data_IF_163205610396
#
_entry.id   IF_163205610396
#
_cell.length_a   1.000
_cell.length_b   1.000
_cell.length_c   1.000
_cell.angle_alpha   90.00
_cell.angle_beta   90.00
_cell.angle_gamma   90.00
#
_symmetry.space_group_name_H-M   'P 1'
#
loop_
_entity.id
_entity.type
_entity.pdbx_description
1 polymer ?
#
# COMPACT_ATOMS: atom_id res chain seq x y z
N UNK A 1 16.17 -7.39 -30.95
CA UNK A 1 15.32 -7.56 -30.20
C UNK A 1 14.90 -6.13 -29.49
N UNK A 2 13.60 -5.98 -29.48
CA UNK A 2 12.78 -4.87 -28.84
C UNK A 2 12.73 -5.28 -27.22
N UNK A 3 12.83 -3.85 -26.75
CA UNK A 3 12.90 -3.73 -25.17
C UNK A 3 11.59 -4.29 -24.45
N UNK A 4 11.66 -5.46 -23.60
CA UNK A 4 10.48 -5.64 -22.95
C UNK A 4 9.09 -4.82 -22.12
N UNK A 5 9.72 -3.60 -22.12
CA UNK A 5 8.79 -2.43 -21.32
C UNK A 5 7.87 -1.77 -21.90
N UNK A 6 7.91 -1.53 -23.58
CA UNK A 6 7.11 -1.11 -24.13
C UNK A 6 5.35 -0.79 -24.24
N UNK A 7 5.11 -2.03 -23.37
CA UNK A 7 3.72 -1.78 -22.86
C UNK A 7 3.50 -1.44 -21.50
N UNK A 8 4.46 -0.71 -20.82
CA UNK A 8 4.20 -0.32 -19.58
C UNK A 8 3.76 1.19 -19.45
N UNK A 9 4.57 1.82 -20.24
CA UNK A 9 4.31 3.28 -20.18
C UNK A 9 2.67 4.12 -21.26
N UNK A 10 1.66 3.23 -21.36
CA UNK A 10 0.83 3.28 -22.01
C UNK A 10 -0.26 3.58 -20.82
N UNK A 11 0.06 3.10 -19.53
CA UNK A 11 -0.40 2.94 -18.37
C UNK A 11 -0.03 3.81 -17.31
N UNK A 12 0.76 4.47 -17.44
CA UNK A 12 0.81 5.38 -16.55
C UNK A 12 0.98 6.39 -16.42
N UNK A 13 0.01 7.26 -17.78
CA UNK A 13 -0.12 8.19 -18.33
C UNK A 13 -1.73 8.93 -17.33
N UNK A 14 -2.68 8.12 -17.11
CA UNK A 14 -3.45 8.40 -16.42
C UNK A 14 -3.05 8.73 -14.53
N UNK A 15 -2.41 8.48 -14.42
CA UNK A 15 -2.35 8.71 -12.68
C UNK A 15 -1.49 10.55 -12.36
N UNK A 16 -1.29 11.28 -13.69
CA UNK A 16 -0.92 12.34 -13.34
C UNK A 16 -2.04 13.76 -13.32
N UNK A 17 -3.29 13.24 -14.00
CA UNK A 17 -4.37 13.76 -14.61
C UNK A 17 -5.22 14.02 -12.90
N UNK A 18 -5.10 13.37 -12.24
CA UNK A 18 -6.21 13.80 -11.41
C UNK A 18 -6.12 14.81 -10.12
N UNK A 19 -4.84 15.16 -10.27
CA UNK A 19 -4.52 16.04 -8.85
C UNK A 19 -4.45 17.62 -8.96
N UNK A 20 -5.01 17.84 -10.40
CA UNK A 20 -4.80 19.16 -10.54
C UNK A 20 -6.59 19.61 -10.99
N UNK A 21 -7.24 20.32 -9.85
CA UNK A 21 -8.61 20.71 -10.14
C UNK A 21 -8.95 21.26 -9.11
N UNK A 22 -8.70 21.84 -7.86
CA UNK A 22 -9.67 22.28 -7.05
C UNK A 22 -9.27 24.34 -6.96
N UNK A 23 -10.13 24.52 -7.54
CA UNK A 23 -10.35 26.56 -7.63
C UNK A 23 -10.83 26.68 -6.12
N UNK A 24 -10.13 28.00 -5.80
CA UNK A 24 -10.82 28.97 -5.22
C UNK A 24 -11.81 29.75 -5.03
N UNK A 25 -13.34 29.77 -3.93
CA UNK A 25 -14.05 30.38 -4.28
C UNK A 25 -14.27 31.30 -3.21
N UNK A 26 -13.49 32.42 -2.95
CA UNK A 26 -13.87 33.32 -1.58
C UNK A 26 -15.43 34.53 -1.72
N UNK A 27 -16.19 33.92 -0.96
CA UNK A 27 -17.30 34.78 -0.55
C UNK A 27 -17.36 35.54 0.86
N UNK A 28 -17.34 36.54 0.79
CA UNK A 28 -17.05 37.16 2.39
C UNK A 28 -19.57 37.95 2.63
N UNK A 29 -19.30 37.34 3.46
CA UNK A 29 -20.66 38.00 4.22
C UNK A 29 -20.47 37.80 5.70
N UNK A 30 -20.92 38.58 6.40
CA UNK A 30 -20.48 39.01 7.61
C UNK A 30 -22.44 38.75 8.28
N UNK A 31 -21.86 38.12 9.51
CA UNK A 31 -23.50 37.79 9.81
C UNK A 31 -23.13 37.64 11.38
N UNK A 32 -24.13 38.17 12.36
CA UNK A 32 -24.40 38.44 13.36
C UNK A 32 -24.31 37.20 14.55
N UNK A 33 -23.34 38.24 15.64
CA UNK A 33 -22.92 37.00 16.46
C UNK A 33 -23.40 36.22 17.83
N UNK A 34 -24.11 35.10 17.14
CA UNK A 34 -24.97 34.16 17.95
C UNK A 34 -24.09 33.63 18.51
N UNK A 35 -24.20 33.70 20.09
CA UNK A 35 -23.69 33.08 21.26
C UNK A 35 -24.18 31.52 21.59
N UNK A 36 -23.87 30.87 20.36
CA UNK A 36 -24.84 29.34 20.31
C UNK A 36 -23.30 29.10 20.72
N UNK A 37 -23.24 28.28 21.87
CA UNK A 37 -21.84 27.56 22.02
C UNK A 37 -22.68 25.74 21.58
N UNK A 38 -21.97 25.65 20.43
CA UNK A 38 -21.91 23.87 20.06
C UNK A 38 -21.97 22.97 20.77
N UNK A 39 -23.21 22.54 21.75
CA UNK A 39 -22.67 21.65 22.67
C UNK A 39 -21.97 20.17 21.38
N UNK A 40 -21.09 20.70 22.14
CA UNK A 40 -20.06 19.06 21.01
C UNK A 40 -20.65 17.58 21.63
N UNK A 41 -21.40 17.48 20.97
CA UNK A 41 -21.53 15.97 21.11
C UNK A 41 -20.42 15.29 20.75
N UNK A 42 -19.89 14.90 21.63
CA UNK A 42 -18.63 13.68 21.28
C UNK A 42 -19.12 12.55 20.71
N UNK A 43 -19.10 12.78 19.42
CA UNK A 43 -19.35 11.39 18.55
C UNK A 43 -18.71 10.54 19.34
N UNK A 44 -19.48 9.22 19.31
CA UNK A 44 -19.43 7.93 20.13
C UNK A 44 -18.19 7.57 19.73
N UNK A 45 -17.36 7.30 20.58
CA UNK A 45 -15.75 6.82 20.30
C UNK A 45 -16.22 5.27 19.62
N UNK A 46 -15.67 6.01 18.27
CA UNK A 46 -15.23 4.39 17.71
C UNK A 46 -14.57 3.17 18.57
N UNK A 47 -15.18 2.25 17.70
CA UNK A 47 -15.01 0.58 18.42
C UNK A 47 -13.52 0.54 18.25
N UNK A 48 -12.21 0.18 19.15
CA UNK A 48 -11.33 -0.40 18.74
C UNK A 48 -11.21 -1.16 17.64
N UNK A 49 -10.29 -1.08 16.80
CA UNK A 49 -10.16 -2.71 16.12
C UNK A 49 -10.39 -3.95 16.98
N UNK A 50 -10.91 -4.88 15.76
CA UNK A 50 -10.85 -5.93 17.02
C UNK A 50 -9.98 -6.92 16.21
N UNK A 51 -10.20 -8.22 17.33
CA UNK A 51 -8.65 -8.80 17.36
C UNK A 51 -8.15 -9.35 16.23
N UNK A 52 -9.23 -9.97 15.44
CA UNK A 52 -9.14 -10.75 14.13
C UNK A 52 -8.07 -9.18 13.13
N UNK A 53 -8.46 -8.36 13.28
CA UNK A 53 -8.23 -7.23 12.28
C UNK A 53 -6.32 -6.95 12.87
N UNK A 54 -6.14 -7.05 14.11
CA UNK A 54 -4.78 -7.19 14.63
C UNK A 54 -4.13 -8.64 14.22
N UNK A 55 -4.71 -9.77 14.56
CA UNK A 55 -4.37 -10.99 13.72
C UNK A 55 -4.02 -10.63 11.96
N UNK A 56 -4.79 -10.11 11.17
CA UNK A 56 -4.93 -10.41 9.70
C UNK A 56 -3.69 -9.04 9.64
N UNK A 57 -3.34 -7.77 10.24
CA UNK A 57 -2.58 -7.10 10.22
C UNK A 57 -1.09 -7.30 9.96
N UNK A 58 -0.46 -8.54 11.18
CA UNK A 58 0.52 -9.30 11.18
C UNK A 58 0.49 -10.20 10.42
N UNK A 59 -0.44 -11.05 9.71
CA UNK A 59 -0.40 -12.03 8.46
C UNK A 59 0.19 -11.41 7.74
N UNK A 60 0.29 -9.97 7.70
CA UNK A 60 0.07 -9.68 5.68
C UNK A 60 1.71 -9.54 5.56
N UNK A 61 2.48 -8.50 6.73
CA UNK A 61 3.64 -9.14 6.31
C UNK A 61 4.71 -9.88 6.92
N UNK A 62 4.12 -10.89 7.94
CA UNK A 62 4.73 -11.90 7.82
C UNK A 62 4.67 -12.97 6.49
N UNK A 63 3.57 -13.18 5.81
CA UNK A 63 3.54 -13.19 4.10
C UNK A 63 4.08 -13.14 3.34
N UNK A 64 3.88 -11.88 3.45
CA UNK A 64 4.86 -11.26 1.87
C UNK A 64 6.55 -11.24 2.46
N UNK A 65 7.27 -10.90 3.78
CA UNK A 65 8.05 -11.06 4.29
C UNK A 65 8.68 -12.67 3.98
N UNK A 66 8.28 -14.00 4.51
CA UNK A 66 8.12 -15.05 4.65
C UNK A 66 8.25 -15.68 3.98
N UNK A 67 7.11 -15.11 3.22
CA UNK A 67 6.96 -15.89 1.55
C UNK A 67 8.52 -15.42 0.52
N UNK A 68 8.63 -14.53 0.21
CA UNK A 68 10.00 -13.99 -0.40
C UNK A 68 11.22 -14.39 0.14
N UNK A 69 11.44 -14.73 1.45
CA UNK A 69 12.65 -14.91 2.38
C UNK A 69 12.53 -16.20 2.50
N UNK A 70 11.65 -17.25 2.05
CA UNK A 70 11.27 -18.79 2.19
C UNK A 70 11.41 -19.18 0.48
N UNK A 71 11.02 -18.26 -0.26
CA UNK A 71 11.26 -18.85 -2.06
C UNK A 71 12.27 -18.65 -2.50
N UNK A 72 13.26 -17.11 -2.01
CA UNK A 72 14.42 -17.15 -2.02
C UNK A 72 15.67 -18.11 -1.33
N UNK A 73 15.16 -18.70 -0.53
CA UNK A 73 16.05 -19.62 0.24
C UNK A 73 16.06 -21.31 -0.68
N UNK A 74 15.43 -21.17 -1.43
CA UNK A 74 14.92 -22.48 -2.17
C UNK A 74 15.59 -22.23 -3.36
N UNK A 75 15.92 -21.49 -3.51
CA UNK A 75 16.48 -21.27 -5.30
C UNK A 75 18.06 -21.53 -5.25
N UNK A 76 18.36 -22.28 -5.92
CA UNK A 76 19.96 -22.65 -6.03
C UNK A 76 21.05 -21.87 -6.68
N UNK A 77 20.59 -20.64 -7.13
CA UNK A 77 20.92 -19.30 -7.50
C UNK A 77 19.94 -18.07 -8.04
N UNK A 78 19.87 -17.25 -6.78
CA UNK A 78 18.90 -16.04 -6.74
C UNK A 78 19.85 -14.85 -6.34
N UNK A 79 19.62 -13.68 -6.78
CA UNK A 79 20.19 -12.28 -6.15
C UNK A 79 19.23 -11.40 -5.75
N UNK A 80 19.19 -11.41 -4.37
CA UNK A 80 17.97 -10.54 -3.44
C UNK A 80 18.18 -9.42 -4.04
N UNK A 81 19.14 -8.41 -4.38
CA UNK A 81 19.62 -7.26 -4.41
C UNK A 81 18.68 -7.23 -6.11
N UNK A 82 19.15 -7.34 -6.90
CA UNK A 82 19.05 -7.49 -8.72
C UNK A 82 17.49 -8.38 -8.97
N UNK A 83 17.40 -9.31 -8.61
CA UNK A 83 16.13 -10.04 -8.99
C UNK A 83 14.99 -9.79 -8.44
N UNK A 84 13.61 -9.95 -8.76
CA UNK A 84 12.29 -9.08 -8.24
C UNK A 84 11.81 -10.37 -7.44
N UNK A 85 10.66 -10.01 -6.68
CA UNK A 85 9.88 -10.72 -5.56
C UNK A 85 9.27 -11.40 -6.69
N UNK A 86 8.86 -10.39 -7.25
CA UNK A 86 8.06 -11.23 -8.57
C UNK A 86 8.43 -12.46 -9.77
N UNK A 87 9.92 -12.15 -9.67
CA UNK A 87 10.64 -13.29 -10.41
C UNK A 87 10.41 -14.88 -9.55
N UNK A 88 10.36 -14.60 -8.17
CA UNK A 88 9.89 -15.86 -7.42
C UNK A 88 8.51 -16.65 -7.13
N UNK A 89 7.72 -16.00 -8.30
CA UNK A 89 6.36 -16.98 -8.26
C UNK A 89 6.35 -17.07 -9.82
N UNK A 90 7.36 -17.06 -10.56
CA UNK A 90 7.09 -17.28 -12.25
C UNK A 90 7.76 -19.16 -12.25
N UNK A 91 7.07 -19.95 -13.13
CA UNK A 91 7.18 -20.93 -13.38
C UNK A 91 8.42 -22.03 -13.26
N UNK A 92 9.76 -20.85 -13.68
CA UNK A 92 11.15 -21.19 -13.91
C UNK A 92 11.88 -21.81 -12.48
N UNK A 93 11.13 -20.74 -11.77
CA UNK A 93 11.40 -21.49 -9.95
C UNK A 93 11.03 -22.43 -9.02
N UNK A 94 12.09 -22.82 -8.27
CA UNK A 94 11.66 -24.09 -7.10
C UNK A 94 10.50 -23.50 -6.62
N UNK A 95 9.32 -24.21 -6.39
CA UNK A 95 8.54 -24.04 -5.81
C UNK A 95 7.47 -22.29 -5.64
N UNK A 96 7.61 -22.11 -7.22
CA UNK A 96 7.07 -20.96 -7.42
C UNK A 96 5.87 -20.13 -6.81
N UNK A 97 4.75 -21.70 -6.75
CA UNK A 97 3.87 -21.12 -5.58
C UNK A 97 3.96 -20.56 -4.00
N UNK A 98 4.87 -20.85 -3.42
CA UNK A 98 5.44 -20.42 -1.96
C UNK A 98 5.25 -19.12 -1.95
N UNK A 99 6.29 -18.17 -3.18
CA UNK A 99 5.87 -17.12 -3.29
C UNK A 99 4.30 -16.25 -3.62
N UNK A 100 3.89 -16.91 -4.62
CA UNK A 100 2.53 -17.05 -4.95
C UNK A 100 1.32 -16.78 -4.27
N UNK A 101 1.54 -17.60 -3.00
CA UNK A 101 0.78 -17.77 -1.69
C UNK A 101 0.72 -16.95 -0.86
N UNK A 102 2.41 -16.26 -0.63
CA UNK A 102 3.00 -15.27 0.11
C UNK A 102 2.00 -13.93 0.00
N UNK A 103 1.87 -13.67 -1.22
CA UNK A 103 1.41 -12.95 -2.08
C UNK A 103 -0.36 -13.11 -2.24
N UNK A 104 -0.57 -13.85 -2.15
CA UNK A 104 -2.21 -13.87 -2.43
C UNK A 104 -2.74 -13.89 -0.78
N UNK A 105 -2.01 -14.24 0.26
CA UNK A 105 -2.05 -14.18 1.52
C UNK A 105 -2.34 -12.58 2.10
N UNK A 106 -1.02 -11.97 1.63
CA UNK A 106 -0.84 -10.28 1.83
C UNK A 106 -2.04 -9.95 1.62
N UNK A 107 -2.44 -9.91 0.21
CA UNK A 107 -3.58 -9.29 0.05
C UNK A 107 -5.09 -9.44 0.26
N UNK A 108 -5.35 -10.83 1.10
CA UNK A 108 -5.94 -11.21 1.96
C UNK A 108 -6.48 -10.01 2.90
N UNK A 109 -5.20 -10.43 3.70
CA UNK A 109 -4.97 -9.94 4.75
C UNK A 109 -5.33 -8.69 4.93
N UNK A 110 -4.66 -7.77 4.02
CA UNK A 110 -4.91 -6.11 3.76
C UNK A 110 -6.67 -6.35 3.69
N UNK A 111 -7.38 -6.69 2.59
CA UNK A 111 -8.52 -6.74 3.04
C UNK A 111 -9.34 -6.57 3.99
N UNK A 112 -9.17 -7.75 4.93
CA UNK A 112 -9.57 -8.15 5.89
C UNK A 112 -9.36 -7.07 7.19
N UNK A 113 -8.69 -6.79 7.03
CA UNK A 113 -7.70 -5.70 8.06
C UNK A 113 -8.57 -3.94 8.00
N UNK A 114 -8.78 -4.14 6.81
CA UNK A 114 -9.40 -3.06 6.24
C UNK A 114 -10.84 -3.23 6.39
N UNK A 115 -11.48 -4.07 6.18
CA UNK A 115 -12.67 -4.52 6.67
C UNK A 115 -13.19 -3.92 8.85
N UNK A 116 -11.74 -4.40 9.20
CA UNK A 116 -12.06 -4.09 10.99
C UNK A 116 -11.57 -2.64 11.47
N UNK A 117 -10.81 -1.54 10.40
CA UNK A 117 -10.72 -0.62 10.48
C UNK A 117 -11.62 0.35 10.32
N UNK A 118 -12.82 0.58 11.20
CA UNK A 118 -13.69 0.89 11.61
C UNK A 118 -13.60 3.05 12.06
N UNK A 119 -12.33 3.15 12.35
CA UNK A 119 -12.03 4.38 12.69
C UNK A 119 -11.36 4.89 11.68
N UNK A 120 -10.96 4.18 10.76
CA UNK A 120 -10.48 4.93 8.94
C UNK A 120 -11.59 5.32 8.50
N UNK A 121 -11.12 6.05 7.39
CA UNK A 121 -12.12 6.89 6.36
C UNK A 121 -12.36 5.97 5.44
N UNK A 122 -13.86 5.99 4.98
CA UNK A 122 -14.06 5.18 3.95
C UNK A 122 -12.77 5.09 2.55
N UNK A 123 -12.57 6.41 2.24
CA UNK A 123 -11.80 6.28 1.25
C UNK A 123 -10.57 5.67 1.63
N UNK A 124 -9.61 5.90 2.86
CA UNK A 124 -8.55 5.00 3.25
C UNK A 124 -8.81 3.75 3.12
N UNK A 125 -10.26 2.95 3.86
CA UNK A 125 -10.34 1.67 3.60
C UNK A 125 -10.66 1.03 2.01
N UNK A 126 -11.06 1.62 1.98
CA UNK A 126 -11.19 1.58 0.20
C UNK A 126 -9.69 1.37 -0.56
N UNK A 127 -8.79 2.32 -0.34
CA UNK A 127 -7.99 2.05 -0.80
C UNK A 127 -6.98 0.32 -0.30
N UNK A 128 -7.03 0.58 0.67
CA UNK A 128 -6.46 -0.82 1.35
C UNK A 128 -6.71 -2.00 1.11
N UNK A 129 -8.41 -1.73 0.62
CA UNK A 129 -8.63 -2.89 -0.12
C UNK A 129 -8.47 -2.90 -1.58
N UNK A 130 -8.71 -1.64 -2.32
CA UNK A 130 -8.14 -2.19 -3.47
C UNK A 130 -6.39 -2.54 -3.67
N UNK A 131 -5.96 -1.99 -2.89
CA UNK A 131 -4.07 -2.31 -2.26
C UNK A 131 -4.40 -3.74 -2.09
N UNK A 132 -4.95 -4.35 -1.41
CA UNK A 132 -5.46 -5.96 -1.39
C UNK A 132 -5.54 -6.81 -2.26
N UNK A 133 -6.41 -6.64 -3.01
CA UNK A 133 -6.90 -7.14 -3.96
C UNK A 133 -5.97 -6.96 -5.50
N UNK A 134 -5.50 -5.89 -5.50
CA UNK A 134 -4.13 -6.03 -6.25
C UNK A 134 -2.94 -6.49 -6.68
N UNK A 135 -3.08 -6.76 -4.99
CA UNK A 135 -2.05 -7.74 -4.45
C UNK A 135 -1.97 -9.28 -4.99
N UNK A 136 -3.29 -9.35 -4.31
CA UNK A 136 -4.42 -10.93 -4.68
C UNK A 136 -3.92 -11.13 -6.11
N UNK A 137 -4.38 -10.13 -7.46
CA UNK A 137 -4.17 -10.58 -8.03
C UNK A 137 -3.02 -10.55 -9.37
N UNK A 138 -1.83 -9.64 -8.34
CA UNK A 138 -0.68 -10.24 -8.50
C UNK A 138 0.11 -11.63 -8.38
N UNK A 139 -0.22 -12.30 -7.51
CA UNK A 139 -0.62 -13.74 -7.01
C UNK A 139 -1.03 -14.34 -8.45
N UNK A 140 -2.08 -14.15 -8.48
CA UNK A 140 -2.84 -14.91 -9.73
C UNK A 140 -2.06 -14.62 -11.28
N UNK A 141 -1.71 -13.98 -11.50
CA UNK A 141 -1.01 -13.18 -12.72
C UNK A 141 0.96 -13.37 -12.98
N UNK A 142 1.10 -14.22 -12.89
CA UNK A 142 2.80 -14.57 -12.94
C UNK A 142 3.03 -13.48 -13.92
N UNK A 143 4.31 -12.70 -13.63
CA UNK A 143 4.67 -12.07 -14.86
C UNK A 143 5.96 -12.69 -15.78
N UNK A 144 5.66 -13.89 -15.88
CA UNK A 144 6.31 -15.04 -17.08
C UNK A 144 5.23 -14.96 -17.97
N UNK A 145 4.22 -15.16 -17.62
CA UNK A 145 2.75 -15.79 -18.77
C UNK A 145 1.45 -14.73 -18.57
N UNK A 146 1.53 -13.64 -18.16
CA UNK A 146 0.52 -12.69 -17.97
C UNK A 146 1.32 -11.37 -17.73
N UNK A 147 2.54 -10.99 -18.46
CA UNK A 147 3.00 -9.91 -17.70
C UNK A 147 2.51 -8.63 -17.34
N UNK A 148 1.55 -8.38 -19.01
CA UNK A 148 0.38 -6.98 -18.47
C UNK A 148 -0.25 -6.86 -17.70
N UNK A 149 -1.20 -7.81 -17.22
CA UNK A 149 -2.24 -7.99 -15.83
C UNK A 149 -1.17 -7.96 -14.82
N UNK A 150 -0.22 -8.76 -14.56
CA UNK A 150 1.20 -8.57 -13.60
C UNK A 150 1.35 -7.02 -13.07
N UNK A 151 1.74 -6.57 -14.66
CA UNK A 151 2.41 -5.17 -14.17
C UNK A 151 0.73 -4.02 -13.90
N UNK A 152 -0.33 -4.07 -14.60
CA UNK A 152 -1.24 -3.49 -14.20
C UNK A 152 -1.96 -3.60 -12.89
N UNK A 153 -1.62 -4.73 -11.96
CA UNK A 153 -2.06 -5.02 -10.65
C UNK A 153 -0.85 -4.62 -9.90
N UNK A 154 0.05 -4.60 -10.01
CA UNK A 154 1.59 -4.31 -9.05
C UNK A 154 1.39 -2.93 -9.30
N UNK A 155 1.26 -2.18 -10.36
CA UNK A 155 1.20 -0.81 -10.47
C UNK A 155 -0.14 -0.21 -9.67
N UNK A 156 -1.50 -0.76 -9.53
CA UNK A 156 -2.78 -0.54 -9.32
C UNK A 156 -2.74 -0.85 -7.30
N UNK A 157 -1.68 -1.79 -6.88
CA UNK A 157 -1.42 -2.39 -5.78
C UNK A 157 -0.51 -1.27 -4.78
N UNK A 158 0.56 -0.93 -5.89
CA UNK A 158 1.27 -0.43 -5.09
C UNK A 158 0.96 1.14 -4.99
N UNK A 159 0.61 1.52 -6.06
CA UNK A 159 -0.16 2.73 -5.72
C UNK A 159 -0.90 3.36 -4.69
N UNK A 160 -2.02 1.94 -4.36
CA UNK A 160 -3.15 2.18 -3.50
C UNK A 160 -2.42 2.27 -2.39
N UNK A 161 -1.75 1.61 -2.10
CA UNK A 161 -0.90 1.20 -0.82
C UNK A 161 -0.33 2.15 -0.44
N UNK A 162 0.43 2.83 -1.56
CA UNK A 162 1.21 4.04 -1.30
C UNK A 162 0.10 5.08 -0.74
N UNK A 163 -0.90 5.38 -1.13
CA UNK A 163 -2.21 6.76 -1.07
C UNK A 163 -2.56 6.36 -0.03
N UNK A 164 -3.38 4.71 0.70
CA UNK A 164 -4.01 4.81 1.16
C UNK A 164 -3.75 5.39 2.57
N UNK A 165 -2.41 5.63 3.21
CA UNK A 165 -2.11 6.64 4.47
C UNK A 165 -3.02 7.82 4.47
N UNK A 166 -2.01 8.39 3.24
CA UNK A 166 -3.06 9.92 3.36
C UNK A 166 -4.58 9.82 3.34
N UNK A 167 -5.20 9.16 2.74
CA UNK A 167 -6.86 8.75 2.55
C UNK A 167 -7.17 8.53 4.00
N UNK A 168 -6.52 7.76 4.56
CA UNK A 168 -7.07 7.70 6.46
C UNK A 168 -6.70 8.28 7.01
N UNK A 169 -6.05 9.69 6.73
CA UNK A 169 -5.82 10.89 7.80
C UNK A 169 -7.83 11.32 8.11
N UNK A 170 -7.35 11.93 9.07
CA UNK A 170 -9.07 12.46 9.43
C UNK A 170 -9.02 14.45 9.80
N UNK A 171 -9.63 14.38 9.86
CA UNK A 171 -9.51 15.79 10.33
C UNK A 171 -9.79 15.99 11.95
N UNK A 172 -8.96 16.37 12.54
CA UNK A 172 -8.96 16.38 13.89
C UNK A 172 -8.22 15.40 14.66
N UNK A 173 -7.25 14.17 13.32
CA UNK A 173 -7.34 13.23 13.55
C UNK A 173 -5.85 13.55 14.81
N UNK A 174 -5.52 12.33 15.30
CA UNK A 174 -4.30 12.01 16.09
C UNK A 174 -3.31 11.35 15.76
N UNK A 175 -2.16 11.26 16.18
CA UNK A 175 -1.06 10.03 16.18
C UNK A 175 -1.26 9.60 14.72
N UNK A 176 -1.40 8.21 14.06
CA UNK A 176 -1.39 7.68 13.13
C UNK A 176 -2.35 7.89 12.00
N UNK A 177 -3.67 8.45 12.31
CA UNK A 177 -4.07 9.15 11.69
C UNK A 177 -4.47 10.89 11.61
N UNK A 178 -3.25 11.15 11.95
CA UNK A 178 -3.10 12.99 12.01
C UNK A 178 -2.90 12.80 10.64
N UNK A 179 -3.34 14.33 9.57
CA UNK A 179 -2.30 14.90 8.73
C UNK A 179 -1.02 14.93 8.75
N UNK A 180 -0.24 15.28 9.94
CA UNK A 180 0.99 15.41 9.78
C UNK A 180 1.96 14.23 9.89
N UNK A 181 1.37 13.15 10.18
CA UNK A 181 2.00 11.24 9.99
C UNK A 181 1.40 10.63 8.62
N UNK A 182 0.15 10.38 8.78
CA UNK A 182 -0.71 9.69 7.60
C UNK A 182 -0.11 10.50 6.00
N UNK A 183 0.30 11.85 5.60
CA UNK A 183 0.79 12.53 4.80
C UNK A 183 2.36 12.28 4.19
N UNK A 184 2.82 12.49 5.11
CA UNK A 184 4.50 11.85 5.02
C UNK A 184 4.62 10.58 4.58
N UNK A 185 3.92 9.54 5.38
CA UNK A 185 4.28 8.45 5.19
C UNK A 185 3.39 8.05 4.01
N UNK A 186 2.45 8.39 3.74
CA UNK A 186 2.11 8.50 1.77
C UNK A 186 2.96 8.91 0.85
N UNK A 187 3.79 10.07 1.52
CA UNK A 187 5.16 10.73 0.27
C UNK A 187 6.65 9.23 0.19
N UNK A 188 6.68 9.35 2.04
CA UNK A 188 7.42 7.80 1.60
C UNK A 188 7.42 6.90 1.18
N UNK A 189 6.07 5.97 1.34
CA UNK A 189 5.96 5.19 0.30
C UNK A 189 5.71 4.98 -1.20
N UNK A 190 5.11 6.71 -1.54
CA UNK A 190 5.28 6.50 -3.34
C UNK A 190 6.60 6.81 -3.07
N UNK A 191 7.18 7.76 -2.90
CA UNK A 191 9.15 7.70 -2.85
C UNK A 191 9.61 6.12 -3.39
N UNK A 192 9.43 5.94 -2.44
CA UNK A 192 9.96 4.13 -2.87
C UNK A 192 9.19 3.88 -4.00
N UNK A 193 8.11 3.38 -3.72
CA UNK A 193 7.51 3.09 -5.72
C UNK A 193 8.35 4.14 -6.46
N UNK A 194 8.26 5.28 -6.74
CA UNK A 194 9.15 5.68 -7.65
C UNK A 194 10.27 5.48 -7.86
N UNK A 195 11.24 4.94 -7.12
CA UNK A 195 12.71 4.77 -6.85
C UNK A 195 12.67 3.20 -7.25
N UNK A 196 11.47 1.95 -7.04
CA UNK A 196 11.74 0.98 -7.40
C UNK A 196 11.55 0.74 -8.80
N UNK A 197 10.31 1.91 -9.59
CA UNK A 197 9.69 2.14 -10.94
C UNK A 197 10.79 2.35 -11.85
N UNK A 198 11.73 3.34 -11.43
CA UNK A 198 12.89 3.90 -12.04
C UNK A 198 14.38 2.72 -11.84
N UNK A 199 14.43 1.99 -10.74
CA UNK A 199 15.49 1.04 -11.10
C UNK A 199 14.83 -0.56 -12.25
N UNK A 200 13.71 -0.44 -12.10
CA UNK A 200 12.85 -1.38 -12.51
C UNK A 200 12.91 -0.89 -14.68
N UNK A 201 13.14 0.58 -14.65
CA UNK A 201 13.25 0.65 -16.02
C UNK A 201 14.40 1.33 -16.51
N UNK A 202 15.59 0.76 -15.49
CA UNK A 202 17.09 0.92 -15.48
C UNK A 202 17.11 2.39 -16.15
N UNK A 203 16.13 3.26 -15.51
CA UNK A 203 17.27 4.67 -15.89
C UNK A 203 17.69 5.64 -14.76
N UNK A 204 17.84 4.22 -13.79
CA UNK A 204 18.99 4.70 -12.15
C UNK A 204 20.44 4.65 -13.13
N UNK A 205 21.73 5.47 -12.44
CA UNK A 205 23.29 5.26 -12.48
C UNK A 205 23.60 3.66 -12.68
N UNK A 206 22.99 2.95 -11.85
CA UNK A 206 23.13 1.99 -11.52
C UNK A 206 22.73 0.41 -12.34
N UNK A 207 22.16 1.08 -13.83
CA UNK A 207 21.00 0.26 -15.10
C UNK A 207 20.10 -0.80 -14.50
N UNK A 208 19.78 -0.48 -12.75
CA UNK A 208 18.34 -1.34 -12.54
C UNK A 208 19.39 -2.08 -11.61
N UNK A 209 20.37 -2.37 -11.27
CA UNK A 209 21.11 -2.92 -10.37
C UNK A 209 20.62 -3.76 -9.02
N UNK A 210 19.56 -2.68 -8.35
CA UNK A 210 19.16 -2.43 -6.84
C UNK A 210 17.83 -3.05 -6.91
N UNK A 211 17.12 -3.28 -8.10
CA UNK A 211 15.10 -3.57 -8.64
C UNK A 211 14.96 -4.71 -7.40
N UNK A 212 15.69 -5.98 -7.11
CA UNK A 212 14.76 -6.76 -6.39
C UNK A 212 15.34 -6.11 -5.16
N UNK A 213 15.98 -5.42 -4.62
CA UNK A 213 16.39 -4.91 -3.20
C UNK A 213 14.90 -3.19 -2.81
N UNK A 214 14.64 -2.41 -3.90
CA UNK A 214 13.57 -1.51 -4.15
C UNK A 214 12.27 -2.28 -3.71
N UNK A 215 11.99 -2.73 -4.92
CA UNK A 215 10.96 -4.25 -4.63
C UNK A 215 10.49 -4.15 -3.02
N UNK A 216 11.84 -4.88 -2.60
CA UNK A 216 11.50 -5.47 -0.84
C UNK A 216 11.76 -4.48 -0.16
N UNK A 217 12.07 -3.09 0.06
CA UNK A 217 11.79 -1.84 0.58
C UNK A 217 10.23 -1.81 0.54
N UNK A 218 10.09 -1.47 -0.80
CA UNK A 218 8.45 -0.91 -0.88
C UNK A 218 7.10 -1.86 -0.84
N UNK A 219 7.47 -2.93 -0.61
CA UNK A 219 6.53 -4.06 -0.39
C UNK A 219 6.50 -4.69 1.05
N UNK A 220 8.02 -4.56 1.01
CA UNK A 220 7.94 -4.22 2.94
C UNK A 220 7.37 -3.24 3.95
N UNK A 221 7.59 -1.92 3.47
CA UNK A 221 7.22 -0.94 4.22
C UNK A 221 5.32 -0.94 3.80
N UNK A 222 4.94 -1.18 3.00
CA UNK A 222 3.42 -1.82 2.37
C UNK A 222 3.04 -2.28 3.20
N UNK A 223 3.54 -3.00 3.47
CA UNK A 223 3.10 -4.42 4.06
C UNK A 223 2.67 -4.41 5.55
N UNK A 224 3.65 -3.78 6.54
CA UNK A 224 3.68 -3.28 7.38
C UNK A 224 3.19 -2.41 8.15
N UNK A 225 2.57 -0.86 7.14
CA UNK A 225 2.00 0.22 7.64
C UNK A 225 0.42 -0.32 8.23
N UNK A 226 -0.07 -1.23 7.52
CA UNK A 226 -1.29 -1.66 8.45
C UNK A 226 -1.24 -2.18 9.65
N UNK A 227 -0.12 -3.18 9.83
CA UNK A 227 0.03 -3.28 11.00
C UNK A 227 0.50 -2.43 12.30
N UNK A 228 1.15 -0.96 12.15
CA UNK A 228 1.36 -0.02 12.56
C UNK A 228 -0.29 0.74 12.80
N UNK A 229 -0.38 0.63 12.04
CA UNK A 229 -2.20 1.74 12.04
C UNK A 229 -3.20 0.72 12.94
N UNK A 230 -3.17 -0.26 12.78
CA UNK A 230 -4.10 -0.97 13.51
C UNK A 230 -4.05 -1.30 14.78
N UNK A 231 -2.60 -1.72 15.39
CA UNK A 231 -2.13 -1.16 16.69
C UNK A 231 -1.79 -0.17 17.54
N UNK A 232 -1.36 0.85 16.87
CA UNK A 232 -1.54 2.40 17.60
C UNK A 232 -3.09 2.62 18.05
N UNK A 233 -4.10 2.02 17.07
CA UNK A 233 -5.53 2.37 17.67
C UNK A 233 -5.70 1.41 18.24
N UNK A 234 -5.53 0.25 18.59
CA UNK A 234 -6.09 -0.51 19.70
C UNK A 234 -5.25 0.11 20.92
N UNK A 235 -4.00 0.21 21.10
CA UNK A 235 -3.17 0.83 22.12
C UNK A 235 -3.95 2.27 22.68
N UNK A 236 -4.52 2.93 21.90
CA UNK A 236 -5.16 4.47 22.58
C UNK A 236 -5.95 3.97 23.33
N UNK A 237 -5.91 5.04 24.40
CA UNK A 237 -6.12 4.65 26.36
C UNK A 237 -7.84 5.42 25.60
N UNK A 238 -8.83 5.16 26.55
CA UNK A 238 -10.03 6.12 26.42
C UNK A 238 -9.48 7.13 27.13
N UNK A 239 -10.00 8.70 27.48
CA UNK A 239 -10.23 9.32 28.08
C UNK A 239 -11.06 8.63 29.11
N UNK A 240 -10.73 8.59 30.30
CA UNK A 240 -11.65 8.52 31.55
C UNK A 240 -12.37 9.45 31.96
#
# INVERSE_FOLDING_TARGET
MRPRWEGWVKGVSWVAGVVAGADSGAMTAGSPRSTWSPVRHALPDAPRPPWWALVSSVVAPVAMIGGWTLSQALQPSFDPVRDTISDLATAGMVAPWVMGAGLAVTGIAHCVTASGLREVPVAGRAFLVLGGLATFAVAMFPSDTHSQLHGISAAVGFGALGLWPALAARRGGQGVLSAKVAVPVSVVLLALVGVFVAELQQVTPDDGALTGFTERLVAGAQSLWPLVVTFALRRRRRPV
#
